data_IF_321640660858
#
_entry.id   IF_321640660858
#
_cell.length_a   1.000
_cell.length_b   1.000
_cell.length_c   1.000
_cell.angle_alpha   90.00
_cell.angle_beta   90.00
_cell.angle_gamma   90.00
#
_symmetry.space_group_name_H-M   'P 1'
#
loop_
_entity.id
_entity.type
_entity.pdbx_description
1 polymer ?
#
# COMPACT_ATOMS: atom_id res chain seq x y z
N UNK A 1 11.37 -22.36 -6.27
CA UNK A 1 10.99 -23.39 -5.20
C UNK A 1 10.90 -22.06 -3.69
N UNK A 2 9.59 -22.34 -3.41
CA UNK A 2 9.51 -20.68 -2.34
C UNK A 2 10.08 -21.35 -1.46
N UNK A 3 10.46 -20.95 -0.77
CA UNK A 3 10.96 -21.15 1.30
C UNK A 3 9.76 -21.32 1.54
N UNK A 4 9.13 -22.59 2.61
CA UNK A 4 8.23 -22.82 3.20
C UNK A 4 7.92 -21.33 4.06
N UNK A 5 8.98 -20.71 4.92
CA UNK A 5 8.16 -19.19 5.37
C UNK A 5 8.61 -17.83 4.67
N UNK A 6 8.41 -18.50 3.45
CA UNK A 6 8.19 -16.91 2.33
C UNK A 6 6.88 -16.05 3.18
N UNK A 7 6.82 -14.88 3.56
CA UNK A 7 5.65 -13.58 3.74
C UNK A 7 5.23 -12.99 2.22
N UNK A 8 4.65 -14.04 2.24
CA UNK A 8 3.87 -13.43 0.55
C UNK A 8 2.40 -12.41 0.38
N UNK A 9 2.01 -12.39 1.61
CA UNK A 9 0.94 -11.71 2.27
C UNK A 9 0.74 -11.02 3.33
N UNK A 10 0.43 -9.79 3.54
CA UNK A 10 0.30 -9.13 4.41
C UNK A 10 -1.37 -8.77 4.65
N UNK A 11 -1.89 -8.22 5.86
CA UNK A 11 -3.11 -7.99 6.42
C UNK A 11 -3.13 -5.97 6.65
N UNK A 12 -3.77 -5.28 6.39
CA UNK A 12 -3.49 -3.69 6.47
C UNK A 12 -5.60 -3.43 7.40
N UNK A 13 -5.06 -2.74 8.15
CA UNK A 13 -6.29 -2.31 8.72
C UNK A 13 -6.37 -0.96 7.59
N UNK A 14 -7.84 -0.61 7.39
CA UNK A 14 -8.03 0.72 6.77
C UNK A 14 -9.80 0.87 6.74
N UNK A 15 -10.16 2.28 6.90
CA UNK A 15 -10.85 2.71 6.53
C UNK A 15 -11.81 2.57 5.21
N UNK A 16 -13.57 2.68 5.17
CA UNK A 16 -13.76 2.04 4.09
C UNK A 16 -13.67 3.48 3.20
N UNK A 17 -13.83 4.53 3.66
CA UNK A 17 -14.15 5.54 2.76
C UNK A 17 -13.01 5.68 1.98
N UNK A 18 -11.50 5.26 3.00
CA UNK A 18 -10.38 4.85 2.34
C UNK A 18 -10.15 4.34 1.75
N UNK A 19 -10.55 3.19 1.49
CA UNK A 19 -10.29 1.73 0.43
C UNK A 19 -11.26 2.73 -0.64
N UNK A 20 -12.07 2.55 -0.54
CA UNK A 20 -13.36 3.20 -1.74
C UNK A 20 -12.48 4.09 -2.59
N UNK A 21 -11.51 4.97 -2.04
CA UNK A 21 -10.35 5.77 -2.81
C UNK A 21 -9.52 4.57 -3.57
N UNK A 22 -8.83 3.78 -3.29
CA UNK A 22 -8.05 2.37 -3.74
C UNK A 22 -9.13 1.78 -4.93
N UNK A 23 -10.48 1.58 -4.46
CA UNK A 23 -11.22 0.62 -5.59
C UNK A 23 -11.85 1.34 -6.60
N UNK A 24 -11.79 2.77 -6.37
CA UNK A 24 -12.10 3.88 -7.51
C UNK A 24 -10.86 4.43 -8.18
N UNK A 25 -9.37 3.52 -8.05
CA UNK A 25 -8.13 3.87 -8.82
C UNK A 25 -8.10 5.44 -8.78
N UNK A 26 -9.00 6.07 -7.78
CA UNK A 26 -7.84 7.24 -6.92
C UNK A 26 -6.63 7.72 -6.24
N UNK A 27 -6.45 6.50 -5.78
CA UNK A 27 -5.68 6.33 -4.59
C UNK A 27 -5.00 4.99 -5.68
N UNK A 28 -3.86 4.95 -5.99
CA UNK A 28 -2.68 3.85 -6.59
C UNK A 28 -1.30 2.98 -5.59
N UNK A 29 -1.47 4.15 -4.97
CA UNK A 29 0.00 3.93 -4.07
C UNK A 29 -0.67 4.03 -2.42
N UNK A 30 -0.74 2.76 -1.83
CA UNK A 30 -0.68 3.09 0.28
C UNK A 30 0.66 3.53 0.95
N UNK A 31 0.78 4.55 1.12
CA UNK A 31 1.86 5.25 2.31
C UNK A 31 2.29 4.54 3.48
N UNK A 32 3.07 4.01 3.58
CA UNK A 32 3.48 3.45 4.91
C UNK A 32 4.75 4.13 5.64
N UNK A 33 5.22 4.32 7.09
CA UNK A 33 6.02 4.85 7.77
C UNK A 33 7.56 3.82 7.31
N UNK A 34 6.83 2.55 7.24
CA UNK A 34 8.20 1.63 6.92
C UNK A 34 7.83 0.78 5.65
N UNK A 35 8.37 0.12 5.47
CA UNK A 35 8.76 -1.19 4.02
C UNK A 35 7.95 -2.08 4.39
N UNK A 36 7.17 -2.57 3.40
CA UNK A 36 6.85 -3.98 3.61
C UNK A 36 7.86 -5.06 2.84
N UNK A 37 8.18 -5.76 3.26
CA UNK A 37 9.06 -7.22 2.98
C UNK A 37 8.89 -7.11 1.67
N UNK A 38 9.79 -7.39 0.98
CA UNK A 38 10.09 -7.47 -0.80
C UNK A 38 9.70 -8.89 -1.25
N UNK A 39 9.32 -9.77 -0.43
CA UNK A 39 8.68 -11.20 -0.30
C UNK A 39 7.11 -10.61 -0.82
N UNK A 40 6.11 -9.75 -0.12
CA UNK A 40 4.63 -9.96 -0.03
C UNK A 40 4.44 -9.42 -1.91
N UNK A 41 3.51 -10.05 -2.16
CA UNK A 41 2.94 -10.31 -3.36
C UNK A 41 1.24 -9.39 -3.52
N UNK A 42 0.50 -9.55 -2.08
CA UNK A 42 -0.52 -8.95 -1.59
C UNK A 42 -1.05 -8.64 -0.67
N UNK A 43 -1.82 -7.66 -1.05
CA UNK A 43 -2.05 -6.96 0.60
C UNK A 43 -3.78 -7.12 0.74
N UNK A 44 -4.18 -7.59 2.05
CA UNK A 44 -5.79 -8.06 2.06
C UNK A 44 -5.87 -6.83 3.03
N UNK A 45 -6.97 -6.48 3.27
CA UNK A 45 -7.78 -4.84 3.46
C UNK A 45 -8.58 -5.64 4.71
N UNK A 46 -8.59 -5.02 6.01
CA UNK A 46 -9.58 -5.38 6.91
C UNK A 46 -10.06 -4.05 7.38
N UNK A 47 -11.11 -4.20 6.95
CA UNK A 47 -12.32 -3.04 6.69
C UNK A 47 -12.14 -2.50 8.41
N UNK A 48 -12.18 -1.44 9.04
CA UNK A 48 -12.39 -1.14 10.32
C UNK A 48 -14.11 -0.73 10.37
N UNK A 49 -14.25 -0.74 11.89
CA UNK A 49 -15.34 -0.82 12.34
C UNK A 49 -16.59 0.57 11.67
N UNK A 50 -17.62 0.11 10.82
CA UNK A 50 -18.40 -0.52 11.63
C UNK A 50 -18.66 -2.10 10.74
N UNK A 51 -17.72 -2.67 9.89
CA UNK A 51 -17.57 -3.44 9.16
C UNK A 51 -17.08 -4.60 9.72
N UNK A 52 -16.05 -4.46 10.12
CA UNK A 52 -14.47 -5.66 11.19
C UNK A 52 -14.97 -6.81 10.54
N UNK A 53 -14.35 -6.38 9.46
CA UNK A 53 -13.85 -8.05 8.42
C UNK A 53 -13.04 -7.79 7.42
N UNK A 54 -12.27 -8.79 6.84
CA UNK A 54 -11.30 -8.79 5.58
C UNK A 54 -12.29 -8.69 4.16
N UNK A 55 -12.27 -7.66 3.51
CA UNK A 55 -13.41 -7.68 2.54
C UNK A 55 -12.67 -7.37 0.94
N UNK A 56 -11.28 -7.13 1.17
CA UNK A 56 -10.42 -6.54 -0.14
C UNK A 56 -8.84 -7.66 -0.20
N UNK A 57 -8.91 -7.54 -1.68
CA UNK A 57 -7.26 -8.03 -1.73
C UNK A 57 -7.09 -7.47 -3.24
N UNK A 58 -5.45 -7.34 -2.54
CA UNK A 58 -4.70 -6.21 -3.88
C UNK A 58 -3.43 -7.06 -4.05
N UNK A 59 -3.28 -7.24 -5.46
CA UNK A 59 -1.57 -7.71 -5.66
C UNK A 59 -0.84 -6.41 -6.28
N UNK A 60 0.44 -6.27 -5.37
CA UNK A 60 1.14 -4.95 -4.82
C UNK A 60 2.56 -5.29 -5.92
N UNK A 61 2.71 -4.23 -6.89
CA UNK A 61 4.05 -4.47 -7.39
C UNK A 61 5.30 -3.85 -6.14
N UNK A 62 6.87 -4.03 -6.68
CA UNK A 62 7.88 -3.55 -5.64
C UNK A 62 7.93 -2.58 -4.70
N UNK A 63 7.69 -2.43 -3.61
CA UNK A 63 7.40 -1.34 -3.05
C UNK A 63 8.78 -0.18 -3.25
N UNK A 64 8.02 1.14 -3.35
CA UNK A 64 8.67 2.11 -3.47
C UNK A 64 8.96 2.67 -2.34
N UNK A 65 10.63 3.47 -2.24
CA UNK A 65 11.04 3.85 -1.06
C UNK A 65 11.15 5.56 -1.64
N UNK A 66 11.54 6.48 -0.90
CA UNK A 66 12.02 7.96 -1.16
C UNK A 66 13.33 7.99 -0.45
N UNK A 67 14.27 6.86 -0.76
CA UNK A 67 15.53 7.11 -0.14
C UNK A 67 16.38 8.01 -1.55
N UNK A 68 17.68 8.31 -1.18
CA UNK A 68 18.70 9.17 -2.20
C UNK A 68 18.60 8.29 -3.16
N UNK A 69 18.64 9.00 -4.63
CA UNK A 69 18.69 8.16 -5.54
C UNK A 69 17.32 7.34 -5.89
N UNK A 70 16.34 7.28 -5.41
CA UNK A 70 15.14 6.69 -5.93
C UNK A 70 14.16 7.66 -6.69
N UNK A 71 13.77 6.79 -8.07
CA UNK A 71 13.23 7.88 -8.95
C UNK A 71 11.61 8.39 -8.39
N UNK A 72 10.81 9.27 -8.68
CA UNK A 72 9.77 9.72 -8.08
C UNK A 72 8.55 8.81 -9.00
N UNK A 73 7.41 8.91 -8.19
CA UNK A 73 6.14 8.05 -8.91
C UNK A 73 5.92 9.24 -9.64
N UNK A 74 5.19 7.84 -11.08
CA UNK A 74 4.71 8.58 -12.00
C UNK A 74 3.12 8.90 -11.83
N UNK A 75 2.39 8.21 -10.95
CA UNK A 75 0.92 8.50 -10.96
C UNK A 75 0.80 9.41 -10.42
N UNK A 76 -0.36 10.50 -11.01
CA UNK A 76 -1.09 11.78 -10.56
C UNK A 76 -2.32 11.62 -9.07
N UNK A 77 -2.24 9.76 -8.50
CA UNK A 77 -2.55 9.47 -7.35
C UNK A 77 -2.86 10.40 -5.98
N UNK A 78 -3.79 10.38 -5.65
CA UNK A 78 -3.47 10.93 -4.39
C UNK A 78 -2.76 11.06 -3.43
N UNK A 79 -1.33 11.79 -2.76
CA UNK A 79 -0.37 12.06 -2.17
C UNK A 79 0.41 11.83 -2.82
N UNK A 80 0.75 11.71 -3.69
CA UNK A 80 1.88 11.39 -4.77
C UNK A 80 2.71 12.50 -4.40
N UNK A 81 2.12 13.64 -5.27
CA UNK A 81 2.73 15.10 -4.93
C UNK A 81 3.59 14.68 -3.55
N UNK A 82 3.14 15.05 -2.12
CA UNK A 82 3.01 15.20 -1.29
C UNK A 82 4.84 14.39 -1.11
N UNK A 83 4.43 12.91 -1.35
CA UNK A 83 5.43 11.83 -1.41
C UNK A 83 7.06 12.19 -2.03
N UNK A 84 6.50 13.16 -3.43
CA UNK A 84 8.24 13.16 -3.78
C UNK A 84 8.18 14.34 -3.66
N UNK A 85 7.68 15.54 -3.03
CA UNK A 85 8.18 16.57 -2.37
C UNK A 85 9.39 16.47 -1.23
N UNK A 86 9.19 14.63 -0.71
CA UNK A 86 9.43 14.40 0.65
C UNK A 86 9.13 15.29 1.72
N UNK A 87 7.57 15.58 1.75
CA UNK A 87 7.04 16.46 2.99
C UNK A 87 7.31 15.53 4.09
N UNK A 88 7.31 16.20 5.76
CA UNK A 88 7.80 15.26 6.91
C UNK A 88 6.04 14.31 7.06
N UNK A 89 6.07 13.28 7.03
CA UNK A 89 4.99 12.83 8.21
C UNK A 89 4.83 12.71 9.08
#
# INVERSE_FOLDING_TARGET
>A
MTSPNERTDAVFPIANDYMQRIVCQAKTYEFRRYGIAASVKRVWFDLNAPFSHIAYVSEIDPARTRNPGDEPLDSMGLVTKEFNERHRD
#
